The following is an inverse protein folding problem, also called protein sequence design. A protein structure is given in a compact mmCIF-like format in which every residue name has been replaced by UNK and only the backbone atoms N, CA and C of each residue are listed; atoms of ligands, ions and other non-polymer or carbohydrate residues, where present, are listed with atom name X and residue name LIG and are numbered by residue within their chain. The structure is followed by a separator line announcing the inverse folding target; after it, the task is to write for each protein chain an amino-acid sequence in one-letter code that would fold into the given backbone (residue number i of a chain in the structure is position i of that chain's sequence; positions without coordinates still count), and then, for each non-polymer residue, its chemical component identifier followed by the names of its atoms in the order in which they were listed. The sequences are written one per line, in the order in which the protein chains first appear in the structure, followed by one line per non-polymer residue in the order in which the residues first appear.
data_IF_800007647062
#
_entry.id   IF_800007647062
#
_cell.length_a   1.000
_cell.length_b   1.000
_cell.length_c   1.000
_cell.angle_alpha   90.00
_cell.angle_beta   90.00
_cell.angle_gamma   90.00
#
_symmetry.space_group_name_H-M   'P 1'
#
loop_
_entity.id
_entity.type
_entity.pdbx_description
1 polymer ?
#
# COMPACT_ATOMS: atom_id res chain seq x y z
N UNK A 1 46.57 -19.10 -12.52
CA UNK A 1 46.91 -17.54 -13.55
C UNK A 1 47.44 -16.86 -12.13
N UNK A 2 49.08 -15.93 -12.33
CA UNK A 2 49.39 -15.27 -11.13
C UNK A 2 49.28 -13.69 -11.54
N UNK A 3 49.52 -12.75 -11.17
CA UNK A 3 49.43 -11.38 -11.03
C UNK A 3 50.67 -10.71 -11.73
N UNK A 4 50.39 -10.45 -13.46
CA UNK A 4 51.72 -9.58 -13.56
C UNK A 4 52.25 -8.97 -13.58
N UNK A 5 51.97 -7.93 -12.41
CA UNK A 5 52.06 -7.13 -11.48
C UNK A 5 53.56 -7.24 -10.54
N UNK A 6 52.97 -8.43 -9.77
CA UNK A 6 54.10 -8.96 -8.80
C UNK A 6 54.91 -9.96 -9.23
N UNK A 7 55.92 -9.50 -8.65
CA UNK A 7 57.56 -10.72 -9.54
C UNK A 7 57.54 -11.59 -8.24
N UNK A 8 56.75 -11.64 -7.41
CA UNK A 8 56.92 -12.78 -6.03
C UNK A 8 56.38 -14.31 -6.59
N UNK A 9 56.22 -14.60 -8.35
CA UNK A 9 56.04 -15.77 -8.05
C UNK A 9 54.55 -15.96 -7.45
N UNK A 10 53.57 -15.90 -6.69
CA UNK A 10 52.99 -16.23 -5.54
C UNK A 10 51.58 -15.57 -6.11
N UNK A 11 51.44 -14.69 -6.00
CA UNK A 11 50.26 -13.93 -6.06
C UNK A 11 49.04 -14.17 -7.08
N UNK A 12 48.12 -14.57 -6.95
CA UNK A 12 47.30 -14.92 -7.88
C UNK A 12 46.13 -13.86 -8.73
N UNK A 13 46.12 -14.03 -9.23
CA UNK A 13 45.20 -13.04 -10.29
C UNK A 13 43.53 -13.05 -10.23
N UNK A 14 42.80 -12.28 -10.02
CA UNK A 14 41.47 -12.44 -9.74
C UNK A 14 40.88 -11.52 -10.97
N UNK A 15 41.49 -11.31 -11.91
CA UNK A 15 40.69 -9.83 -13.12
C UNK A 15 42.27 -10.00 -14.81
N UNK A 16 41.43 -10.77 -15.25
CA UNK A 16 41.76 -10.20 -16.75
C UNK A 16 41.18 -9.20 -17.57
N UNK A 17 42.37 -8.27 -17.74
CA UNK A 17 42.05 -6.87 -18.66
C UNK A 17 42.24 -6.86 -19.94
N UNK A 18 41.39 -7.47 -21.09
CA UNK A 18 41.24 -7.63 -22.29
C UNK A 18 41.69 -6.31 -23.21
N UNK A 19 42.07 -4.99 -22.66
CA UNK A 19 42.08 -3.92 -23.21
C UNK A 19 43.97 -3.95 -22.80
N UNK A 20 43.89 -4.35 -22.13
CA UNK A 20 45.76 -4.33 -21.22
C UNK A 20 46.44 -5.53 -21.57
N UNK A 21 45.92 -6.67 -21.96
CA UNK A 21 46.04 -7.46 -21.88
C UNK A 21 47.14 -8.39 -20.88
N UNK A 22 46.39 -8.16 -19.87
CA UNK A 22 47.22 -8.86 -18.24
C UNK A 22 46.00 -9.38 -17.52
N UNK A 23 46.93 -9.74 -16.45
CA UNK A 23 46.29 -10.46 -15.16
C UNK A 23 46.73 -9.94 -14.03
N UNK A 24 45.75 -9.51 -13.23
CA UNK A 24 45.90 -8.62 -12.19
C UNK A 24 45.24 -9.33 -10.96
N UNK A 25 45.69 -8.97 -10.03
CA UNK A 25 45.49 -9.53 -8.48
C UNK A 25 44.34 -7.96 -8.28
N UNK A 26 43.23 -8.09 -7.34
CA UNK A 26 42.20 -7.23 -7.08
C UNK A 26 42.97 -5.98 -6.40
N UNK A 27 44.26 -5.88 -5.82
CA UNK A 27 44.66 -4.36 -5.59
C UNK A 27 45.34 -4.26 -6.86
N UNK A 28 46.27 -5.16 -7.51
CA UNK A 28 47.23 -4.18 -8.98
C UNK A 28 45.96 -3.55 -9.63
N UNK A 29 44.76 -4.30 -10.10
CA UNK A 29 43.40 -4.16 -10.65
C UNK A 29 43.06 -2.23 -10.05
N UNK A 30 42.90 -2.56 -8.51
CA UNK A 30 42.09 -1.17 -8.15
C UNK A 30 43.08 0.45 -8.59
N UNK A 31 44.68 -0.47 -8.03
CA UNK A 31 45.57 1.00 -8.45
C UNK A 31 45.61 1.52 -10.02
N UNK A 32 45.49 0.51 -10.49
CA UNK A 32 45.73 0.24 -12.39
C UNK A 32 44.96 0.78 -13.08
N UNK A 33 43.50 0.32 -13.03
CA UNK A 33 42.47 0.01 -13.59
C UNK A 33 41.16 1.13 -13.31
N UNK A 34 41.17 1.25 -12.10
CA UNK A 34 39.65 2.20 -11.33
C UNK A 34 39.78 3.77 -12.21
N UNK A 35 41.11 4.46 -12.17
CA UNK A 35 41.13 5.73 -12.44
C UNK A 35 40.44 5.84 -13.59
N UNK A 36 40.30 6.82 -13.70
CA UNK A 36 39.45 7.72 -15.30
C UNK A 36 39.90 6.92 -16.03
N UNK A 37 40.73 7.21 -16.58
CA UNK A 37 41.34 6.76 -18.21
C UNK A 37 41.26 5.17 -18.19
N UNK A 38 41.26 4.38 -17.08
CA UNK A 38 41.18 3.08 -17.78
C UNK A 38 40.30 2.09 -17.03
N UNK A 39 39.14 2.87 -16.19
CA UNK A 39 38.26 2.57 -15.90
C UNK A 39 37.10 1.59 -16.74
N UNK A 40 37.09 2.17 -17.86
CA UNK A 40 36.42 1.51 -19.04
C UNK A 40 36.67 0.10 -19.66
N UNK A 41 37.97 -0.15 -19.33
CA UNK A 41 38.57 -1.57 -19.76
C UNK A 41 38.10 -2.88 -19.83
N UNK A 42 37.44 -3.35 -20.56
CA UNK A 42 37.33 -4.40 -21.09
C UNK A 42 37.98 -5.86 -19.69
N UNK A 43 37.04 -6.63 -19.25
CA UNK A 43 38.06 -7.25 -17.95
C UNK A 43 37.24 -8.14 -17.45
N UNK A 44 37.39 -9.47 -17.64
CA UNK A 44 37.04 -10.95 -17.43
C UNK A 44 37.71 -11.27 -16.00
N UNK A 45 36.82 -11.34 -15.31
CA UNK A 45 37.30 -11.95 -13.89
C UNK A 45 37.75 -13.11 -14.09
N UNK A 46 38.81 -13.49 -13.11
CA UNK A 46 39.21 -14.95 -13.28
C UNK A 46 39.45 -15.72 -11.70
N UNK A 47 38.05 -16.36 -11.69
CA UNK A 47 37.65 -16.93 -10.30
C UNK A 47 36.57 -17.73 -10.19
N UNK A 48 36.30 -18.52 -9.49
CA UNK A 48 34.90 -19.03 -9.12
C UNK A 48 34.02 -17.98 -8.95
N UNK A 49 32.50 -17.70 -9.86
CA UNK A 49 31.86 -17.08 -10.46
C UNK A 49 30.69 -16.75 -9.27
N UNK A 50 30.85 -17.67 -8.03
CA UNK A 50 29.64 -17.27 -7.18
C UNK A 50 30.06 -15.93 -6.53
N UNK A 51 31.11 -15.68 -5.81
CA UNK A 51 31.25 -14.15 -5.50
C UNK A 51 31.19 -13.05 -6.32
N UNK A 52 30.51 -13.18 -7.62
CA UNK A 52 30.65 -11.29 -8.62
C UNK A 52 29.32 -10.74 -8.26
N UNK A 53 29.09 -9.46 -7.88
CA UNK A 53 27.85 -8.94 -8.02
C UNK A 53 27.10 -8.96 -8.74
N UNK A 54 25.27 -9.77 -8.90
CA UNK A 54 24.68 -9.31 -9.80
C UNK A 54 23.62 -8.81 -9.31
N UNK A 55 23.05 -8.34 -10.82
CA UNK A 55 21.61 -7.02 -10.37
C UNK A 55 20.96 -7.79 -11.46
N UNK A 56 19.79 -8.43 -10.41
CA UNK A 56 18.67 -9.09 -11.05
C UNK A 56 17.48 -8.29 -10.57
N UNK A 57 16.78 -7.79 -12.09
CA UNK A 57 16.07 -6.38 -11.91
C UNK A 57 14.31 -7.27 -12.39
N UNK A 58 13.28 -7.17 -11.30
CA UNK A 58 12.22 -7.99 -11.45
C UNK A 58 10.99 -6.73 -11.21
N UNK A 59 9.88 -7.04 -11.25
CA UNK A 59 8.70 -6.07 -11.23
C UNK A 59 8.84 -5.66 -10.05
N UNK A 60 8.99 -4.57 -9.55
CA UNK A 60 8.90 -4.25 -7.74
C UNK A 60 9.90 -4.91 -7.32
N UNK A 61 10.98 -5.21 -7.63
CA UNK A 61 12.37 -5.48 -7.05
C UNK A 61 13.42 -5.77 -7.68
N UNK A 62 14.19 -4.90 -7.17
CA UNK A 62 15.53 -5.02 -7.57
C UNK A 62 16.68 -5.97 -6.41
N UNK A 63 16.99 -6.74 -6.89
CA UNK A 63 18.16 -7.87 -6.51
C UNK A 63 19.31 -7.50 -6.97
N UNK A 64 20.38 -6.87 -5.84
CA UNK A 64 21.58 -6.97 -5.58
C UNK A 64 22.63 -8.21 -5.02
N UNK A 65 22.68 -9.15 -5.46
CA UNK A 65 23.30 -10.72 -4.89
C UNK A 65 25.17 -9.96 -4.88
N UNK A 66 25.27 -10.80 -3.79
CA UNK A 66 27.03 -9.67 -3.07
C UNK A 66 27.47 -11.04 -2.78
N UNK A 67 28.89 -11.09 -2.38
CA UNK A 67 29.16 -12.66 -1.72
C UNK A 67 28.84 -13.40 -0.50
N UNK A 68 28.21 -12.01 0.39
CA UNK A 68 27.68 -12.24 1.52
C UNK A 68 26.57 -11.28 2.19
N UNK A 69 26.29 -10.95 1.11
CA UNK A 69 24.99 -9.64 1.21
C UNK A 69 23.98 -9.80 0.38
N UNK A 70 23.00 -10.43 0.44
CA UNK A 70 21.55 -9.93 -0.45
C UNK A 70 21.34 -8.82 -0.25
N UNK A 71 20.60 -8.06 -1.01
CA UNK A 71 19.92 -6.49 -0.91
C UNK A 71 18.91 -6.80 -1.91
N UNK A 72 17.28 -6.43 -1.41
CA UNK A 72 16.10 -6.34 -2.24
C UNK A 72 15.83 -4.93 -1.83
N UNK A 73 15.94 -4.16 -2.80
CA UNK A 73 14.81 -2.95 -2.45
C UNK A 73 14.26 -2.71 -3.79
N UNK A 74 12.65 -1.96 -3.01
CA UNK A 74 11.37 -1.42 -3.78
C UNK A 74 12.19 0.14 -4.93
N UNK A 75 12.29 -0.34 -5.90
CA UNK A 75 12.60 1.17 -6.52
C UNK A 75 12.20 2.25 -6.57
N UNK A 76 10.39 2.36 -6.37
CA UNK A 76 9.99 3.54 -6.38
C UNK A 76 9.42 3.94 -4.98
N UNK A 77 9.56 2.73 -3.85
CA UNK A 77 9.02 3.32 -2.44
C UNK A 77 10.75 3.42 -1.64
N UNK A 78 11.57 2.89 -2.02
CA UNK A 78 13.00 3.00 -1.83
C UNK A 78 13.07 1.89 -0.16
N UNK A 79 12.34 1.15 -0.11
CA UNK A 79 11.92 0.21 0.95
C UNK A 79 12.24 -1.11 0.47
N UNK A 80 12.96 -1.79 1.36
CA UNK A 80 14.27 -2.48 1.08
C UNK A 80 14.68 -3.50 1.79
N UNK A 81 15.18 -4.83 2.04
CA UNK A 81 15.79 -5.96 2.63
C UNK A 81 17.25 -5.78 2.20
N UNK A 82 17.91 -6.06 3.37
CA UNK A 82 19.42 -6.13 3.49
C UNK A 82 19.48 -7.89 4.38
N UNK A 83 19.87 -8.83 3.72
CA UNK A 83 20.33 -10.23 4.52
C UNK A 83 21.56 -10.16 4.28
N UNK A 84 22.57 -10.44 5.09
CA UNK A 84 23.11 -11.66 5.56
C UNK A 84 23.78 -13.14 5.65
N UNK A 85 24.65 -13.66 4.47
CA UNK A 85 24.57 -14.68 4.64
C UNK A 85 25.88 -15.08 6.09
N UNK A 86 24.95 -16.42 6.55
CA UNK A 86 25.29 -16.41 8.53
C UNK A 86 26.68 -17.60 7.93
N UNK A 87 27.02 -17.72 6.58
CA UNK A 87 27.97 -18.39 6.64
C UNK A 87 29.47 -17.89 7.40
N UNK A 88 29.55 -16.56 7.53
CA UNK A 88 30.59 -15.35 8.58
C UNK A 88 30.14 -15.25 10.30
N UNK A 89 28.95 -15.61 10.32
CA UNK A 89 29.04 -15.00 11.98
C UNK A 89 29.41 -16.01 12.58
N UNK A 90 29.33 -16.95 12.33
CA UNK A 90 30.21 -18.23 13.18
C UNK A 90 31.71 -18.23 13.55
N UNK A 91 32.49 -17.41 12.93
CA UNK A 91 33.86 -16.99 13.09
C UNK A 91 33.68 -16.45 14.10
N UNK A 92 32.81 -16.00 15.42
CA UNK A 92 32.85 -14.68 16.24
C UNK A 92 32.46 -15.32 17.76
N UNK A 93 31.72 -16.14 17.55
CA UNK A 93 31.59 -17.03 18.98
C UNK A 93 32.24 -18.37 19.21
N UNK A 94 33.43 -18.66 20.20
CA UNK A 94 33.39 -19.80 20.71
C UNK A 94 32.74 -20.58 20.36
N UNK A 95 33.37 -22.17 19.48
CA UNK A 95 32.55 -23.01 19.02
C UNK A 95 32.23 -23.44 20.87
N UNK A 96 31.47 -24.44 20.55
CA UNK A 96 30.97 -25.97 21.01
C UNK A 96 30.84 -26.85 19.80
N UNK A 97 31.99 -28.13 19.76
CA UNK A 97 32.07 -28.71 18.92
C UNK A 97 30.48 -29.68 18.14
N UNK A 98 30.90 -29.13 16.87
CA UNK A 98 30.58 -30.54 15.82
C UNK A 98 30.68 -30.57 14.82
N UNK A 99 31.48 -31.89 14.61
CA UNK A 99 31.84 -31.64 13.17
C UNK A 99 31.07 -31.93 12.02
N UNK A 100 31.40 -31.36 10.57
CA UNK A 100 32.08 -32.22 9.30
C UNK A 100 31.11 -31.29 8.51
N UNK A 101 31.87 -30.12 6.96
CA UNK A 101 31.92 -30.54 6.58
C UNK A 101 31.06 -31.19 5.33
N UNK A 102 30.44 -30.35 4.17
CA UNK A 102 30.29 -30.33 2.80
C UNK A 102 30.29 -29.66 2.32
N UNK A 103 31.22 -28.98 1.19
CA UNK A 103 31.69 -28.24 0.15
C UNK A 103 30.14 -27.92 -0.81
N UNK A 104 29.58 -27.05 -1.31
CA UNK A 104 28.67 -26.74 -2.29
C UNK A 104 29.26 -26.87 -3.60
N UNK A 105 28.75 -28.25 -4.35
CA UNK A 105 28.41 -28.20 -5.54
C UNK A 105 26.98 -28.11 -6.03
N UNK A 106 27.13 -27.29 -6.97
CA UNK A 106 25.82 -27.15 -7.78
C UNK A 106 24.26 -27.10 -7.63
N UNK A 107 23.54 -25.92 -7.93
CA UNK A 107 22.05 -26.31 -7.86
C UNK A 107 21.53 -26.80 -9.09
N UNK A 108 21.21 -27.90 -8.91
CA UNK A 108 20.60 -28.82 -9.61
C UNK A 108 20.16 -30.17 -8.64
N UNK A 109 19.23 -30.71 -8.17
CA UNK A 109 18.67 -31.69 -7.75
C UNK A 109 18.80 -32.21 -6.33
N UNK A 110 18.45 -31.92 -5.76
CA UNK A 110 18.14 -32.59 -4.29
C UNK A 110 17.07 -32.15 -2.96
N UNK A 111 16.16 -32.28 -2.91
CA UNK A 111 15.22 -31.43 -1.53
C UNK A 111 16.12 -31.98 -0.14
N UNK A 112 17.08 -31.16 -0.19
CA UNK A 112 17.47 -31.27 1.06
C UNK A 112 16.75 -31.14 2.58
N UNK A 113 16.22 -31.87 3.16
CA UNK A 113 15.12 -31.85 4.21
C UNK A 113 15.55 -31.54 5.44
N UNK A 114 16.36 -30.25 5.24
CA UNK A 114 17.77 -29.96 6.59
C UNK A 114 17.36 -28.33 6.89
N UNK A 115 16.16 -27.98 6.05
CA UNK A 115 15.70 -26.37 6.16
C UNK A 115 14.55 -26.10 6.18
N UNK A 116 14.14 -25.09 7.17
CA UNK A 116 12.63 -24.77 7.49
C UNK A 116 11.98 -24.31 5.87
N UNK A 117 10.93 -24.93 5.37
CA UNK A 117 10.55 -23.48 4.23
C UNK A 117 9.79 -22.65 4.30
N UNK A 118 9.47 -22.07 5.28
CA UNK A 118 9.18 -20.48 4.85
C UNK A 118 10.30 -19.48 5.60
N UNK A 119 11.22 -19.84 6.50
CA UNK A 119 11.99 -18.63 7.33
C UNK A 119 13.88 -19.62 6.55
N UNK A 120 13.72 -20.63 6.52
CA UNK A 120 15.29 -21.17 5.82
C UNK A 120 15.84 -21.36 6.79
N UNK A 121 15.29 -21.95 8.19
CA UNK A 121 16.29 -22.04 9.27
C UNK A 121 16.89 -23.89 8.85
N UNK A 122 18.03 -23.61 9.69
CA UNK A 122 18.04 -25.45 9.86
C UNK A 122 17.07 -26.12 10.59
N UNK A 123 16.76 -27.27 10.10
CA UNK A 123 16.02 -28.47 10.84
C UNK A 123 16.69 -29.15 11.41
N UNK A 124 16.69 -29.36 12.94
CA UNK A 124 16.86 -30.55 13.77
C UNK A 124 16.16 -32.00 12.74
N UNK A 125 17.16 -33.02 13.44
CA UNK A 125 16.76 -34.03 12.36
C UNK A 125 15.64 -34.90 13.28
N UNK A 126 15.28 -34.46 14.27
CA UNK A 126 13.67 -34.61 14.22
C UNK A 126 12.63 -33.88 14.29
N UNK A 127 12.80 -33.30 12.87
CA UNK A 127 12.24 -32.50 12.04
C UNK A 127 11.62 -33.27 11.18
N UNK A 128 10.80 -33.38 10.98
CA UNK A 128 10.45 -34.68 9.50
C UNK A 128 9.50 -34.05 8.44
N UNK A 129 8.72 -33.03 9.24
CA UNK A 129 7.76 -32.50 8.48
C UNK A 129 8.29 -30.77 7.59
N UNK A 130 9.70 -30.86 7.65
CA UNK A 130 10.05 -29.58 6.95
C UNK A 130 9.71 -28.40 7.58
N UNK A 131 9.38 -28.37 8.70
CA UNK A 131 8.94 -27.17 9.42
C UNK A 131 9.63 -26.53 10.84
N UNK A 132 10.39 -25.55 11.11
CA UNK A 132 10.28 -24.88 12.31
C UNK A 132 9.70 -24.94 13.64
N UNK A 133 10.07 -24.82 14.57
CA UNK A 133 9.88 -24.62 16.05
C UNK A 133 8.89 -23.08 16.54
N UNK A 134 8.95 -22.20 15.03
CA UNK A 134 8.56 -20.86 15.17
C UNK A 134 6.97 -20.81 15.14
N UNK A 135 6.41 -19.83 15.72
CA UNK A 135 4.71 -20.07 15.60
C UNK A 135 4.54 -19.44 14.48
N UNK A 136 5.11 -18.47 14.16
CA UNK A 136 4.67 -18.11 12.53
C UNK A 136 4.63 -19.16 11.43
N UNK A 137 5.93 -19.54 11.23
CA UNK A 137 6.30 -20.82 10.24
C UNK A 137 5.09 -22.38 10.60
N UNK A 138 4.69 -22.42 12.07
CA UNK A 138 3.86 -23.66 11.90
C UNK A 138 2.54 -23.12 12.15
N UNK A 139 1.90 -21.44 11.83
CA UNK A 139 1.12 -21.25 11.70
C UNK A 139 0.47 -20.74 9.72
N UNK A 140 1.89 -20.15 9.36
CA UNK A 140 1.75 -20.68 7.76
C UNK A 140 1.41 -22.07 7.59
N UNK A 141 1.99 -22.71 8.15
CA UNK A 141 1.93 -24.23 7.26
C UNK A 141 0.13 -24.78 7.59
N UNK A 142 -0.36 -23.93 8.34
CA UNK A 142 -1.80 -24.08 8.43
C UNK A 142 -2.92 -24.00 7.54
N UNK A 143 -2.25 -23.07 6.65
CA UNK A 143 -3.17 -22.66 5.28
C UNK A 143 -2.25 -22.74 3.97
N UNK A 144 -1.00 -23.35 4.00
CA UNK A 144 -0.15 -22.94 2.82
C UNK A 144 -0.59 -24.65 2.08
N UNK A 145 -0.48 -24.83 1.22
CA UNK A 145 -0.80 -25.70 0.19
C UNK A 145 0.14 -27.13 0.31
N UNK A 146 -0.33 -28.14 0.42
CA UNK A 146 0.81 -29.40 0.92
C UNK A 146 0.88 -30.12 -0.53
N UNK A 147 0.45 -29.69 -1.33
CA UNK A 147 0.57 -30.32 -3.18
C UNK A 147 1.88 -30.11 -3.18
N UNK A 148 2.87 -31.02 -4.39
CA UNK A 148 4.15 -31.06 -5.24
C UNK A 148 3.86 -31.05 -6.35
N UNK A 149 4.48 -30.09 -6.70
CA UNK A 149 3.91 -29.42 -8.30
C UNK A 149 4.44 -30.38 -9.17
N UNK A 150 4.45 -30.76 -10.46
CA UNK A 150 5.18 -31.51 -11.25
C UNK A 150 7.07 -31.11 -11.85
N UNK A 151 7.20 -29.90 -11.28
CA UNK A 151 8.66 -29.63 -11.77
C UNK A 151 8.97 -30.50 -9.88
N UNK A 152 8.56 -30.96 -9.39
CA UNK A 152 9.04 -31.71 -8.05
C UNK A 152 9.34 -30.68 -6.63
N UNK A 153 9.10 -29.48 -6.83
CA UNK A 153 8.84 -28.14 -5.78
C UNK A 153 7.82 -28.21 -4.93
N UNK A 154 7.50 -28.46 -3.73
CA UNK A 154 6.41 -28.20 -2.76
C UNK A 154 5.72 -26.73 -3.25
N UNK A 155 4.13 -26.36 -3.48
CA UNK A 155 3.56 -25.38 -3.96
C UNK A 155 3.63 -24.00 -3.08
N UNK A 156 3.95 -23.35 -3.46
CA UNK A 156 4.19 -21.84 -2.71
C UNK A 156 2.58 -21.12 -2.21
N UNK A 157 2.15 -21.69 -2.90
CA UNK A 157 0.56 -21.06 -2.83
C UNK A 157 -0.18 -21.41 -1.32
N UNK A 158 -1.29 -21.89 -1.12
CA UNK A 158 -2.29 -21.98 -0.14
C UNK A 158 -3.33 -22.96 -0.40
N UNK A 159 -4.06 -23.65 1.06
CA UNK A 159 -4.28 -24.46 0.25
C UNK A 159 -5.91 -24.39 0.11
N UNK A 160 -6.42 -25.43 -0.30
CA UNK A 160 -7.48 -25.47 -1.14
C UNK A 160 -7.85 -24.71 -2.33
N UNK A 161 -6.62 -23.98 -2.93
CA UNK A 161 -6.83 -23.70 -4.49
C UNK A 161 -7.44 -24.97 -5.56
N UNK A 162 -8.25 -23.92 -6.44
CA UNK A 162 -8.14 -25.26 -7.45
C UNK A 162 -7.42 -25.36 -8.44
N UNK A 163 -6.59 -24.21 -8.98
CA UNK A 163 -5.23 -24.46 -9.53
C UNK A 163 -4.10 -24.07 -8.20
N UNK A 164 -2.98 -24.74 -7.95
CA UNK A 164 -2.13 -24.27 -7.62
C UNK A 164 -1.21 -23.22 -8.06
N UNK A 165 -0.48 -22.47 -7.23
CA UNK A 165 0.18 -21.23 -7.39
C UNK A 165 0.99 -21.87 -8.69
N UNK A 166 1.60 -20.88 -9.52
CA UNK A 166 2.77 -21.70 -10.60
C UNK A 166 3.83 -21.80 -9.64
N UNK A 167 4.89 -22.56 -10.06
CA UNK A 167 5.66 -23.05 -9.10
C UNK A 167 7.20 -21.77 -9.20
N UNK A 168 7.10 -20.82 -8.00
CA UNK A 168 8.25 -19.82 -7.79
C UNK A 168 9.47 -20.09 -7.93
N UNK A 169 9.68 -21.31 -7.60
CA UNK A 169 11.18 -21.72 -7.34
C UNK A 169 11.81 -22.25 -8.90
N UNK A 170 11.20 -22.26 -9.92
CA UNK A 170 11.38 -22.56 -11.16
C UNK A 170 12.16 -21.25 -11.37
N UNK A 171 13.20 -20.87 -12.01
CA UNK A 171 13.57 -19.78 -13.07
C UNK A 171 13.24 -20.06 -14.20
N UNK A 172 11.76 -20.08 -14.77
CA UNK A 172 11.55 -19.65 -16.26
C UNK A 172 11.68 -18.27 -16.59
N UNK A 173 12.01 -17.85 -17.74
CA UNK A 173 12.16 -17.02 -18.23
C UNK A 173 11.15 -15.84 -18.37
N UNK A 174 9.90 -16.58 -18.51
CA UNK A 174 8.99 -15.61 -18.20
C UNK A 174 7.94 -14.83 -17.03
N UNK A 175 8.44 -15.47 -15.94
CA UNK A 175 8.03 -15.50 -14.69
C UNK A 175 8.70 -13.94 -14.31
N UNK A 176 7.61 -13.10 -13.77
CA UNK A 176 7.38 -11.30 -13.52
C UNK A 176 7.79 -11.68 -11.77
N UNK A 177 7.91 -12.85 -10.78
CA UNK A 177 8.31 -12.93 -9.94
C UNK A 177 8.65 -14.36 -9.04
N UNK A 178 9.17 -13.67 -8.58
CA UNK A 178 10.18 -15.83 -8.47
C UNK A 178 10.08 -15.70 -6.27
N UNK A 179 10.59 -16.84 -6.03
CA UNK A 179 10.68 -17.06 -4.34
C UNK A 179 11.61 -16.13 -3.67
N UNK A 180 12.46 -15.26 -4.21
CA UNK A 180 13.51 -14.63 -3.81
C UNK A 180 12.88 -13.13 -3.70
N UNK A 181 12.09 -12.76 -4.67
CA UNK A 181 11.31 -11.47 -4.56
C UNK A 181 11.02 -10.77 -3.26
N UNK A 182 11.28 -9.49 -3.03
CA UNK A 182 10.55 -9.15 -1.96
C UNK A 182 8.77 -8.94 -2.03
N UNK A 183 8.37 -9.37 -0.94
CA UNK A 183 6.70 -9.07 -1.05
C UNK A 183 6.68 -7.70 -0.77
N UNK A 184 5.96 -7.00 -1.76
CA UNK A 184 6.08 -5.03 -1.36
C UNK A 184 4.87 -4.44 -0.89
N UNK A 185 4.35 -5.82 0.29
CA UNK A 185 3.01 -5.23 0.71
C UNK A 185 3.86 -4.96 2.03
N UNK A 186 4.50 -6.16 2.62
CA UNK A 186 5.15 -6.45 4.02
C UNK A 186 6.49 -5.81 3.92
N UNK A 187 7.29 -5.54 2.81
CA UNK A 187 8.76 -5.10 2.92
C UNK A 187 9.57 -5.93 4.19
N UNK A 188 9.43 -6.97 4.28
CA UNK A 188 9.77 -7.89 5.76
C UNK A 188 10.56 -9.27 4.77
N UNK A 189 9.87 -9.71 4.16
CA UNK A 189 9.99 -11.10 3.81
C UNK A 189 9.97 -11.48 2.30
N UNK A 190 11.03 -12.01 1.99
CA UNK A 190 11.03 -12.90 0.32
C UNK A 190 9.48 -13.73 0.21
N UNK A 191 9.11 -13.67 -1.04
CA UNK A 191 7.98 -14.10 -1.61
C UNK A 191 7.77 -15.72 -0.69
N UNK A 192 8.61 -16.34 -1.25
CA UNK A 192 9.20 -17.86 -0.89
C UNK A 192 8.78 -18.25 1.10
N UNK A 193 8.94 -17.03 1.47
CA UNK A 193 8.86 -17.00 3.44
C UNK A 193 7.34 -17.08 3.68
N UNK A 194 6.64 -17.05 3.11
CA UNK A 194 5.10 -17.56 3.47
C UNK A 194 4.24 -17.37 2.27
N UNK A 195 3.13 -18.59 2.55
CA UNK A 195 2.20 -18.71 1.71
C UNK A 195 1.52 -17.48 0.61
N UNK A 196 1.64 -17.70 -0.71
CA UNK A 196 1.06 -17.14 -1.69
C UNK A 196 -0.27 -17.05 -2.21
N UNK A 197 -0.32 -15.81 -2.76
CA UNK A 197 -1.82 -16.20 -3.95
C UNK A 197 -0.79 -15.33 -5.15
N UNK A 198 -1.46 -15.29 -6.60
CA UNK A 198 -1.20 -15.13 -7.72
C UNK A 198 -2.66 -14.20 -7.97
N UNK A 199 -2.25 -13.03 -7.92
CA UNK A 199 -3.59 -12.31 -8.81
C UNK A 199 -4.29 -12.11 -9.90
N UNK A 200 -4.89 -11.72 -9.86
CA UNK A 200 -5.44 -12.16 -11.77
C UNK A 200 -4.82 -10.93 -12.91
N UNK A 201 -3.79 -10.21 -12.22
CA UNK A 201 -2.65 -9.50 -12.79
C UNK A 201 -1.34 -10.22 -12.73
N UNK A 202 -1.38 -11.29 -12.49
CA UNK A 202 -0.50 -12.35 -13.03
C UNK A 202 0.90 -11.85 -11.28
N UNK A 203 0.18 -10.63 -10.54
CA UNK A 203 1.64 -10.42 -9.47
C UNK A 203 1.21 -11.20 -8.11
N UNK A 204 2.22 -11.58 -7.71
CA UNK A 204 2.24 -12.40 -6.63
C UNK A 204 2.65 -12.09 -4.97
N UNK A 205 1.87 -12.06 -4.14
CA UNK A 205 1.66 -11.52 -2.50
C UNK A 205 1.81 -12.74 -1.67
N UNK A 206 1.80 -12.41 -0.29
CA UNK A 206 1.22 -13.12 0.42
C UNK A 206 0.05 -12.91 0.80
N UNK A 207 -0.36 -14.04 1.10
CA UNK A 207 -2.12 -14.18 1.27
C UNK A 207 -2.57 -13.17 2.18
N UNK A 208 -1.86 -13.73 3.30
CA UNK A 208 -1.98 -12.22 4.60
C UNK A 208 -2.28 -11.10 4.58
N UNK A 209 -0.74 -10.92 3.67
CA UNK A 209 -0.51 -9.39 3.63
C UNK A 209 -1.46 -8.85 2.39
N UNK A 210 -2.45 -9.51 1.39
CA UNK A 210 -3.39 -9.00 0.49
C UNK A 210 -4.45 -8.93 1.72
N UNK A 211 -5.13 -10.20 2.60
CA UNK A 211 -6.02 -10.42 3.56
C UNK A 211 -5.69 -8.68 4.11
N UNK A 212 -4.65 -8.96 5.01
CA UNK A 212 -4.43 -7.58 6.14
C UNK A 212 -4.88 -6.24 4.88
N UNK A 213 -4.54 -6.00 3.82
CA UNK A 213 -4.61 -4.45 2.92
C UNK A 213 -6.19 -4.65 3.13
N UNK A 214 -6.73 -5.34 2.80
CA UNK A 214 -8.29 -5.59 2.32
C UNK A 214 -8.86 -5.28 3.58
N UNK A 215 -8.84 -5.63 4.71
CA UNK A 215 -9.11 -5.87 6.23
C UNK A 215 -9.16 -4.16 6.59
N UNK A 216 -7.94 -3.84 6.44
CA UNK A 216 -7.25 -2.35 7.14
C UNK A 216 -8.27 -1.13 6.41
N UNK A 217 -8.91 -1.45 5.21
CA UNK A 217 -9.41 -0.43 4.03
C UNK A 217 -7.84 0.53 3.93
N UNK A 218 -8.86 1.88 4.58
CA UNK A 218 -7.89 3.17 4.42
C UNK A 218 -7.79 3.66 5.55
N UNK A 219 -6.90 4.79 5.79
CA UNK A 219 -6.69 5.02 6.67
C UNK A 219 -7.48 6.65 6.67
N UNK A 220 -7.97 7.52 7.78
CA UNK A 220 -8.58 8.62 7.97
C UNK A 220 -10.22 8.34 8.17
N UNK A 221 -10.89 9.61 7.95
CA UNK A 221 -12.13 8.99 8.01
C UNK A 221 -13.24 9.27 6.35
N UNK A 222 -12.08 9.85 5.26
CA UNK A 222 -12.38 10.02 4.01
C UNK A 222 -12.07 7.99 3.17
N UNK A 223 -13.30 7.73 2.71
CA UNK A 223 -13.52 6.68 1.70
C UNK A 223 -12.64 6.72 0.88
N UNK A 224 -11.70 6.07 0.66
CA UNK A 224 -10.98 5.69 -0.49
C UNK A 224 -10.54 4.19 -0.77
N UNK A 225 -10.49 4.18 -2.12
CA UNK A 225 -10.52 2.55 -2.80
C UNK A 225 -9.21 2.18 -2.99
N UNK A 226 -7.94 3.08 -3.25
CA UNK A 226 -7.06 2.63 -3.72
C UNK A 226 -5.79 1.35 -2.90
N UNK A 227 -6.14 1.26 -2.37
CA UNK A 227 -5.91 -0.36 -0.91
C UNK A 227 -6.43 -1.59 -1.82
N UNK A 228 -7.24 -1.61 -3.08
CA UNK A 228 -8.16 -2.21 -3.54
C UNK A 228 -6.97 -2.78 -4.68
N UNK A 229 -6.51 -2.04 -5.22
CA UNK A 229 -5.36 -1.76 -6.49
C UNK A 229 -4.33 -2.81 -5.81
N UNK A 230 -3.61 -3.70 -7.03
CA UNK A 230 -2.40 -4.20 -6.83
C UNK A 230 -1.63 -3.03 -6.57
N UNK A 231 -0.80 -3.42 -5.63
CA UNK A 231 0.50 -2.36 -5.14
C UNK A 231 1.53 -2.00 -6.91
N UNK A 232 1.67 -3.17 -7.74
CA UNK A 232 2.72 -2.61 -8.48
C UNK A 232 2.06 -2.31 -9.96
N UNK A 233 0.56 -3.02 -10.46
CA UNK A 233 0.06 -2.55 -11.69
C UNK A 233 -1.04 -1.73 -11.58
N UNK A 234 -1.63 -1.32 -10.39
CA UNK A 234 -2.87 -0.51 -9.76
C UNK A 234 -4.23 -1.21 -10.35
N UNK A 235 -3.92 -2.02 -11.19
CA UNK A 235 -5.70 -2.97 -11.22
C UNK A 235 -6.12 -3.73 -10.25
N UNK A 236 -6.89 -3.65 -10.25
CA UNK A 236 -8.17 -4.42 -9.20
C UNK A 236 -7.45 -5.71 -8.75
N UNK A 237 -7.27 -5.55 -7.73
CA UNK A 237 -6.94 -6.38 -6.71
C UNK A 237 -8.41 -7.85 -7.13
N UNK A 238 -8.10 -9.25 -7.39
CA UNK A 238 -9.14 -10.28 -7.49
C UNK A 238 -8.29 -11.43 -7.51
N UNK A 239 -8.86 -12.28 -6.66
CA UNK A 239 -8.50 -13.69 -6.24
C UNK A 239 -9.63 -14.64 -5.65
N UNK A 240 -10.02 -15.86 -5.79
CA UNK A 240 -11.18 -16.00 -4.85
C UNK A 240 -11.03 -16.18 -3.16
N UNK A 241 -9.52 -16.29 -2.87
CA UNK A 241 -9.61 -16.59 -1.15
C UNK A 241 -9.65 -15.40 -0.72
N UNK A 242 -9.80 -14.46 -0.75
CA UNK A 242 -10.25 -12.73 -0.82
C UNK A 242 -11.62 -12.55 -1.35
N UNK A 243 -12.64 -13.44 -1.61
CA UNK A 243 -13.61 -12.84 -2.22
C UNK A 243 -14.43 -12.41 -1.05
N UNK A 244 -14.42 -12.81 0.13
CA UNK A 244 -15.07 -12.39 1.15
C UNK A 244 -14.98 -10.94 1.62
N UNK A 245 -13.89 -10.51 1.37
CA UNK A 245 -13.32 -9.21 1.87
C UNK A 245 -13.83 -8.25 0.60
N UNK A 246 -13.65 -8.60 -0.61
CA UNK A 246 -13.72 -8.00 -1.80
C UNK A 246 -15.38 -7.60 -2.01
N UNK A 247 -16.13 -8.59 -1.84
CA UNK A 247 -17.81 -8.15 -2.22
C UNK A 247 -18.40 -7.45 -1.66
N UNK A 248 -17.73 -7.06 -0.15
CA UNK A 248 -18.81 -5.91 0.50
C UNK A 248 -18.02 -5.05 0.20
N UNK A 249 -16.56 -4.93 -0.22
CA UNK A 249 -15.51 -3.99 -0.40
C UNK A 249 -16.46 -3.07 -2.11
N UNK A 250 -16.78 -3.82 -2.66
CA UNK A 250 -17.29 -3.49 -4.33
C UNK A 250 -18.73 -3.25 -3.82
N UNK A 251 -19.22 -3.61 -3.03
CA UNK A 251 -20.85 -3.46 -2.35
C UNK A 251 -20.81 -1.69 -1.83
N UNK A 252 -19.59 -1.49 -1.57
CA UNK A 252 -19.33 0.26 -1.12
C UNK A 252 -19.10 1.08 -2.11
N UNK A 253 -18.19 0.59 -2.67
CA UNK A 253 -17.54 1.07 -3.90
C UNK A 253 -18.33 1.35 -5.05
N UNK A 254 -19.74 0.30 -5.41
CA UNK A 254 -20.79 1.03 -6.15
C UNK A 254 -21.45 1.92 -5.21
N UNK A 255 -22.03 2.11 -4.31
CA UNK A 255 -22.76 2.99 -3.27
C UNK A 255 -22.14 4.14 -2.96
N UNK A 256 -21.21 4.29 -2.75
CA UNK A 256 -20.08 5.66 -3.20
C UNK A 256 -20.49 6.21 -4.40
N UNK A 257 -20.19 5.50 -5.15
CA UNK A 257 -19.74 5.87 -6.42
C UNK A 257 -21.19 6.87 -7.15
N UNK A 258 -22.13 5.65 -7.08
CA UNK A 258 -23.69 6.22 -7.30
C UNK A 258 -24.22 7.30 -6.93
N UNK A 259 -23.93 7.82 -4.92
CA UNK A 259 -24.29 8.74 -4.56
C UNK A 259 -23.55 9.59 -5.11
N UNK A 260 -21.84 9.55 -5.71
CA UNK A 260 -21.39 11.09 -5.94
C UNK A 260 -21.48 10.96 -7.36
N UNK A 261 -21.76 10.47 -8.47
CA UNK A 261 -22.17 10.73 -9.45
C UNK A 261 -23.96 11.47 -9.40
N UNK A 262 -24.66 11.01 -8.65
CA UNK A 262 -25.98 11.74 -8.28
C UNK A 262 -25.49 13.08 -7.88
N UNK A 263 -24.74 13.20 -7.16
CA UNK A 263 -24.49 14.90 -6.37
C UNK A 263 -23.72 15.41 -7.70
N UNK A 264 -23.16 14.92 -8.47
CA UNK A 264 -22.30 15.79 -9.58
C UNK A 264 -23.43 16.16 -10.86
N UNK A 265 -24.46 15.32 -11.15
CA UNK A 265 -25.66 15.41 -11.83
C UNK A 265 -26.17 16.59 -11.20
N UNK A 266 -26.72 17.06 -10.40
CA UNK A 266 -27.54 17.92 -9.38
C UNK A 266 -27.07 19.21 -9.12
N UNK A 267 -25.24 19.36 -8.94
CA UNK A 267 -24.74 20.49 -9.18
C UNK A 267 -24.27 21.01 -10.20
N UNK A 268 -24.93 19.77 -11.73
CA UNK A 268 -24.96 20.79 -13.21
C UNK A 268 -23.70 20.78 -13.45
N UNK A 269 -22.46 19.56 -12.56
CA UNK A 269 -21.11 19.63 -13.14
C UNK A 269 -20.99 18.69 -14.56
N UNK A 270 -21.79 17.73 -14.88
CA UNK A 270 -21.65 16.97 -15.71
C UNK A 270 -20.92 17.80 -17.05
N UNK A 271 -21.67 18.57 -17.59
CA UNK A 271 -21.09 19.57 -18.68
C UNK A 271 -20.30 20.83 -18.80
N UNK A 272 -19.70 20.73 -17.44
CA UNK A 272 -19.14 22.02 -17.46
C UNK A 272 -17.62 21.77 -17.68
N UNK A 273 -16.86 22.87 -18.60
CA UNK A 273 -16.01 23.23 -18.94
C UNK A 273 -14.73 22.76 -18.81
N UNK A 274 -14.69 22.00 -17.45
CA UNK A 274 -13.67 21.54 -17.32
C UNK A 274 -13.63 19.94 -17.32
N UNK A 275 -14.66 19.14 -17.47
CA UNK A 275 -15.34 17.96 -18.32
C UNK A 275 -14.89 17.64 -19.67
N UNK A 276 -15.03 18.80 -20.36
CA UNK A 276 -15.37 19.28 -21.78
C UNK A 276 -13.87 19.46 -22.90
N UNK A 277 -13.31 20.23 -22.09
CA UNK A 277 -11.70 20.65 -22.61
C UNK A 277 -11.17 19.63 -22.61
N UNK A 278 -10.78 19.18 -24.17
CA UNK A 278 -9.78 18.65 -24.73
C UNK A 278 -8.24 18.98 -24.05
N UNK A 279 -8.15 19.93 -23.58
CA UNK A 279 -6.53 20.82 -23.17
C UNK A 279 -6.63 20.80 -21.70
N UNK A 280 -7.58 20.13 -21.03
CA UNK A 280 -7.37 20.00 -19.09
C UNK A 280 -6.50 18.30 -19.08
N UNK A 281 -6.13 18.41 -18.39
CA UNK A 281 -5.69 17.31 -17.37
C UNK A 281 -6.20 16.20 -17.13
N UNK A 282 -7.52 16.96 -16.90
CA UNK A 282 -8.65 16.49 -16.23
C UNK A 282 -10.21 15.89 -17.37
N UNK A 283 -9.39 15.46 -18.62
CA UNK A 283 -10.38 14.51 -19.44
C UNK A 283 -10.05 13.58 -18.38
N UNK A 284 -11.02 13.49 -17.16
CA UNK A 284 -11.31 12.54 -16.43
C UNK A 284 -12.52 11.77 -16.54
N UNK A 285 -12.73 10.50 -17.14
CA UNK A 285 -14.28 10.12 -16.81
C UNK A 285 -14.95 10.44 -15.32
N UNK A 286 -16.32 10.99 -15.43
CA UNK A 286 -16.94 11.92 -14.73
C UNK A 286 -16.90 10.98 -13.31
N UNK A 287 -17.26 9.68 -13.70
CA UNK A 287 -16.85 8.95 -12.35
C UNK A 287 -15.96 9.07 -11.27
N UNK A 288 -14.88 9.43 -11.89
CA UNK A 288 -13.49 9.59 -11.43
C UNK A 288 -13.02 10.92 -10.62
N UNK A 289 -14.27 11.72 -11.52
CA UNK A 289 -14.31 13.30 -11.07
C UNK A 289 -15.21 13.51 -10.15
N UNK A 290 -16.28 12.36 -10.01
CA UNK A 290 -16.65 12.92 -9.01
C UNK A 290 -16.64 12.39 -7.25
N UNK A 291 -15.38 11.31 -7.90
CA UNK A 291 -15.32 10.28 -7.05
C UNK A 291 -13.93 11.32 -5.88
N UNK A 292 -13.42 11.89 -6.96
CA UNK A 292 -12.09 13.09 -6.48
C UNK A 292 -12.60 14.16 -5.73
N UNK A 293 -13.77 14.57 -6.03
CA UNK A 293 -14.46 15.73 -5.93
C UNK A 293 -14.94 15.95 -4.63
N UNK A 294 -15.86 15.17 -4.50
CA UNK A 294 -17.04 14.77 -2.78
C UNK A 294 -16.14 13.66 -2.30
N UNK A 295 -15.68 14.53 -0.79
CA UNK A 295 -15.69 13.27 0.42
C UNK A 295 -17.11 12.39 1.00
N UNK A 296 -16.64 11.34 0.77
CA UNK A 296 -17.26 10.21 1.85
C UNK A 296 -17.24 9.44 3.13
N UNK A 297 -17.74 9.54 3.63
CA UNK A 297 -17.33 8.84 5.13
C UNK A 297 -18.35 7.89 5.90
N UNK A 298 -17.71 7.08 6.50
CA UNK A 298 -18.48 5.90 6.98
C UNK A 298 -19.37 6.38 8.05
N UNK A 299 -20.82 5.93 8.15
CA UNK A 299 -21.28 6.50 9.45
C UNK A 299 -21.30 5.45 10.71
N UNK A 300 -20.95 5.50 11.82
CA UNK A 300 -20.52 4.45 13.08
C UNK A 300 -21.79 4.33 13.19
N UNK A 301 -22.79 4.84 13.33
CA UNK A 301 -23.93 4.11 13.53
C UNK A 301 -24.58 2.95 12.91
N UNK A 302 -25.24 3.35 11.35
CA UNK A 302 -25.72 2.56 10.66
C UNK A 302 -25.11 1.84 9.60
N UNK A 303 -23.41 2.36 9.22
CA UNK A 303 -22.68 1.74 8.34
C UNK A 303 -22.82 2.56 7.07
N UNK A 304 -23.42 3.17 6.44
CA UNK A 304 -23.54 3.59 5.72
C UNK A 304 -22.60 4.61 5.27
N UNK A 305 -22.20 4.76 4.36
CA UNK A 305 -21.92 6.61 3.37
C UNK A 305 -22.40 7.56 3.30
N UNK A 306 -22.11 8.69 3.42
CA UNK A 306 -22.57 9.85 3.68
C UNK A 306 -21.88 10.85 3.39
N UNK A 307 -22.32 11.96 2.50
CA UNK A 307 -21.60 13.08 2.16
C UNK A 307 -20.94 13.65 2.70
N UNK A 308 -19.77 14.16 3.08
CA UNK A 308 -18.96 14.97 3.76
C UNK A 308 -18.52 16.37 3.56
N UNK A 309 -18.92 16.45 2.30
CA UNK A 309 -18.25 17.96 1.60
C UNK A 309 -17.80 18.22 0.32
N UNK A 310 -17.43 18.93 -0.19
CA UNK A 310 -16.17 18.71 -1.28
C UNK A 310 -14.76 18.79 -0.75
N UNK A 311 -13.86 17.68 -1.49
CA UNK A 311 -12.73 17.28 -1.31
C UNK A 311 -11.87 18.72 -0.80
N UNK A 312 -11.77 19.46 -1.65
CA UNK A 312 -10.96 20.90 -1.36
C UNK A 312 -11.40 21.87 -0.31
N UNK A 313 -12.49 21.85 0.22
CA UNK A 313 -12.89 22.07 1.78
C UNK A 313 -11.81 21.19 2.82
N UNK A 314 -11.10 20.65 2.61
CA UNK A 314 -10.85 19.37 3.59
C UNK A 314 -9.29 18.76 2.94
N UNK A 315 -8.66 19.20 2.25
CA UNK A 315 -7.35 19.13 1.83
C UNK A 315 -6.22 19.21 2.80
N UNK A 316 -6.31 19.84 3.38
CA UNK A 316 -5.16 20.15 5.09
C UNK A 316 -4.99 19.25 6.09
N UNK A 317 -6.03 18.19 6.12
CA UNK A 317 -5.60 17.25 7.38
C UNK A 317 -5.64 15.67 7.28
N UNK A 318 -4.30 15.86 7.83
CA UNK A 318 -3.62 14.80 7.76
C UNK A 318 -4.60 13.93 9.40
N UNK A 319 -5.36 13.07 9.11
CA UNK A 319 -5.59 13.11 10.40
C UNK A 319 -5.78 11.13 10.28
N UNK A 320 -4.42 11.09 11.08
CA UNK A 320 -4.64 9.80 11.24
C UNK A 320 -5.18 9.77 12.65
N UNK A 321 -5.44 10.38 13.14
CA UNK A 321 -6.28 10.83 14.58
C UNK A 321 -7.68 11.11 13.97
N UNK A 322 -8.88 10.73 14.44
CA UNK A 322 -10.04 10.70 14.17
C UNK A 322 -10.83 9.53 15.24
N UNK A 323 -12.04 10.00 15.94
CA UNK A 323 -12.70 9.38 16.63
C UNK A 323 -13.93 8.88 15.68
N UNK A 324 -13.92 7.61 15.12
CA UNK A 324 -14.92 7.61 14.07
C UNK A 324 -16.71 7.13 14.75
N UNK A 325 -16.47 7.35 16.10
CA UNK A 325 -17.80 7.55 16.94
C UNK A 325 -18.54 8.89 16.73
N UNK A 326 -17.86 10.13 16.20
CA UNK A 326 -18.32 11.16 15.85
C UNK A 326 -18.80 11.07 14.14
N UNK A 327 -18.15 10.40 13.49
CA UNK A 327 -18.62 10.38 12.25
C UNK A 327 -20.29 9.49 12.22
N UNK A 328 -21.01 10.68 12.09
CA UNK A 328 -22.86 10.04 12.29
C UNK A 328 -23.39 11.28 11.13
N UNK A 329 -24.20 10.29 10.23
CA UNK A 329 -24.78 10.93 9.31
C UNK A 329 -26.09 11.85 9.78
N UNK A 330 -26.25 12.62 8.55
CA UNK A 330 -27.78 13.27 9.22
C UNK A 330 -28.95 12.37 9.92
N UNK A 331 -29.07 11.70 9.30
CA UNK A 331 -30.42 10.27 9.16
C UNK A 331 -30.04 9.62 10.79
N UNK A 332 -28.70 9.53 11.40
CA UNK A 332 -28.37 9.34 12.52
C UNK A 332 -28.18 9.92 13.39
N UNK A 333 -28.17 11.44 13.12
CA UNK A 333 -27.89 12.92 13.76
C UNK A 333 -29.19 13.11 14.56
N UNK A 334 -29.41 14.31 15.49
CA UNK A 334 -30.38 14.42 16.03
C UNK A 334 -31.34 15.24 14.75
N UNK A 335 -32.50 14.48 14.42
CA UNK A 335 -33.25 14.98 13.27
C UNK A 335 -34.80 15.86 13.63
N UNK A 336 -34.08 16.23 15.35
CA UNK A 336 -35.59 17.51 15.46
C UNK A 336 -35.09 18.39 14.82
N UNK A 337 -36.55 18.57 14.34
CA UNK A 337 -36.98 20.32 13.50
C UNK A 337 -36.47 19.65 11.73
N UNK A 338 -35.66 18.84 11.31
CA UNK A 338 -35.40 18.82 9.93
C UNK A 338 -36.25 17.91 9.28
N UNK A 339 -36.40 18.75 8.32
CA UNK A 339 -37.68 18.40 7.04
C UNK A 339 -37.27 17.23 6.48
N UNK A 340 -37.74 15.76 6.10
CA UNK A 340 -38.00 14.67 5.71
C UNK A 340 -38.29 14.48 4.31
N UNK A 341 -37.23 14.45 3.67
CA UNK A 341 -37.45 14.40 1.97
C UNK A 341 -38.71 13.68 1.65
N UNK A 342 -39.85 14.48 0.86
CA UNK A 342 -40.70 12.82 0.34
C UNK A 342 -40.10 11.88 -0.80
N UNK A 343 -38.60 12.47 -1.59
CA UNK A 343 -38.05 11.50 -2.56
C UNK A 343 -37.44 10.32 -1.80
N UNK A 344 -36.58 11.17 -1.05
CA UNK A 344 -34.99 10.95 -0.82
C UNK A 344 -35.18 10.59 0.90
N UNK A 345 -36.23 10.64 1.80
CA UNK A 345 -35.70 10.44 3.19
C UNK A 345 -35.30 11.19 3.84
N UNK A 346 -34.46 10.59 4.33
CA UNK A 346 -32.56 10.95 5.30
C UNK A 346 -31.86 10.72 4.97
N UNK A 347 -31.70 9.71 3.53
CA UNK A 347 -30.65 9.73 3.19
C UNK A 347 -29.43 10.25 2.64
N UNK A 348 -30.01 11.74 2.12
CA UNK A 348 -29.12 12.80 2.10
C UNK A 348 -29.73 13.64 2.85
N UNK A 349 -29.89 13.89 3.82
CA UNK A 349 -30.15 14.75 4.99
C UNK A 349 -28.42 15.34 5.50
N UNK A 350 -28.15 16.79 5.57
CA UNK A 350 -27.22 17.35 5.82
C UNK A 350 -27.19 18.31 6.96
N UNK A 351 -26.23 18.47 7.64
CA UNK A 351 -26.34 19.64 8.73
C UNK A 351 -25.63 20.59 8.24
N UNK A 352 -25.74 21.84 8.75
CA UNK A 352 -24.58 22.89 8.80
C UNK A 352 -23.86 22.93 9.77
N UNK A 353 -22.18 23.17 9.55
CA UNK A 353 -21.31 23.28 10.49
C UNK A 353 -21.70 24.57 11.61
N UNK A 354 -21.90 24.28 13.19
CA UNK A 354 -22.42 25.10 13.62
C UNK A 354 -21.33 26.25 13.52
N UNK A 355 -20.33 26.41 13.51
CA UNK A 355 -19.49 27.09 13.77
C UNK A 355 -18.71 28.23 12.21
N UNK A 356 -19.51 27.33 10.84
CA UNK A 356 -19.19 27.89 9.56
C UNK A 356 -20.52 28.30 8.59
N UNK A 357 -20.22 27.86 7.46
CA UNK A 357 -20.95 27.96 6.44
C UNK A 357 -20.31 26.97 5.11
N UNK A 358 -20.39 25.68 5.73
CA UNK A 358 -19.68 24.49 5.57
C UNK A 358 -20.84 23.85 5.94
N UNK A 359 -20.89 22.22 4.84
CA UNK A 359 -21.52 21.34 5.38
C UNK A 359 -20.65 20.21 6.87
N UNK A 360 -21.42 19.92 7.70
CA UNK A 360 -20.68 19.39 8.78
C UNK A 360 -20.54 17.81 7.91
N UNK A 361 -19.46 17.07 8.52
CA UNK A 361 -18.97 16.19 8.90
C UNK A 361 -18.87 15.25 10.41
N UNK A 362 -18.67 15.79 11.01
CA UNK A 362 -18.83 15.91 12.78
C UNK A 362 -20.29 16.00 13.66
N UNK A 363 -20.55 15.13 14.36
CA UNK A 363 -21.41 15.52 15.09
C UNK A 363 -21.08 14.66 16.70
N UNK A 364 -20.70 15.66 17.06
CA UNK A 364 -19.80 15.39 19.01
C UNK A 364 -20.47 15.62 20.07
N UNK A 365 -20.74 15.07 21.24
CA UNK A 365 -20.93 15.40 22.06
C UNK A 365 -22.41 15.75 22.06
N UNK A 366 -23.06 14.58 21.03
CA UNK A 366 -24.63 14.50 20.99
C UNK A 366 -25.14 15.51 21.15
N UNK A 367 -24.59 16.74 19.82
CA UNK A 367 -25.36 18.15 19.99
C UNK A 367 -25.34 19.06 18.95
N UNK A 368 -23.91 18.67 18.75
CA UNK A 368 -23.18 19.77 17.93
C UNK A 368 -22.50 19.01 16.66
N UNK A 369 -22.96 20.02 15.30
CA UNK A 369 -22.49 19.76 13.86
C UNK A 369 -20.99 20.35 13.32
N UNK A 370 -19.79 19.74 13.29
CA UNK A 370 -18.97 20.21 12.67
C UNK A 370 -18.75 20.05 11.32
N UNK A 371 -17.95 20.80 10.61
CA UNK A 371 -17.03 20.83 9.38
C UNK A 371 -15.69 20.33 9.54
N UNK A 372 -14.99 19.40 8.89
CA UNK A 372 -13.56 19.00 9.09
C UNK A 372 -12.78 20.00 9.71
N UNK A 373 -12.30 21.21 9.66
CA UNK A 373 -11.78 22.52 9.41
C UNK A 373 -12.00 22.89 11.15
N UNK A 374 -13.57 23.04 11.47
CA UNK A 374 -13.89 23.64 12.38
C UNK A 374 -13.67 22.50 13.74
N UNK A 375 -14.14 21.44 13.26
CA UNK A 375 -13.59 19.65 14.27
C UNK A 375 -12.10 20.37 14.88
N UNK A 376 -11.22 20.20 13.77
CA UNK A 376 -9.76 20.25 14.71
C UNK A 376 -9.43 21.19 15.34
N UNK A 377 -10.15 22.40 15.72
CA UNK A 377 -10.30 23.75 16.42
C UNK A 377 -11.09 23.80 16.81
N UNK A 378 -11.97 22.69 17.50
CA UNK A 378 -13.50 22.47 18.00
C UNK A 378 -13.27 23.02 19.72
N UNK A 379 -11.78 23.03 20.23
CA UNK A 379 -11.69 23.46 21.50
C UNK A 379 -11.58 25.38 21.66
N UNK A 380 -11.10 25.92 20.84
CA UNK A 380 -11.10 26.94 20.65
C UNK A 380 -12.92 27.17 20.65
N UNK A 381 -13.39 27.03 19.28
CA UNK A 381 -14.62 27.19 18.66
C UNK A 381 -15.54 27.20 20.04
N UNK A 382 -15.87 26.32 20.72
CA UNK A 382 -16.52 25.76 21.81
C UNK A 382 -16.51 26.66 23.10
N UNK A 383 -15.42 27.65 22.72
CA UNK A 383 -14.81 28.53 24.33
C UNK A 383 -15.76 29.82 23.47
N UNK A 384 -15.68 30.18 22.46
CA UNK A 384 -16.38 31.44 21.68
C UNK A 384 -17.50 31.54 22.37
N UNK A 385 -18.23 33.26 22.77
CA UNK A 385 -19.40 33.52 23.40
C UNK A 385 -19.73 33.92 22.08
N UNK A 386 -21.74 33.50 21.89
CA UNK A 386 -22.16 33.28 20.74
C UNK A 386 -22.09 34.76 19.94
N UNK A 387 -22.11 36.14 21.09
CA UNK A 387 -22.20 37.22 20.65
C UNK A 387 -20.76 37.34 19.65
N UNK A 388 -20.03 37.00 19.76
CA UNK A 388 -18.33 37.40 19.08
C UNK A 388 -18.71 36.33 17.78
N UNK A 389 -19.49 35.50 17.33
CA UNK A 389 -19.38 34.91 16.52
C UNK A 389 -19.86 35.76 15.15
N UNK A 390 -19.17 35.57 13.99
CA UNK A 390 -18.88 36.26 12.70
C UNK A 390 -20.49 36.37 12.19
N UNK A 391 -21.20 37.11 11.18
CA UNK A 391 -22.15 37.00 10.90
C UNK A 391 -21.93 36.16 9.36
N UNK A 392 -22.80 35.77 8.68
CA UNK A 392 -22.43 34.81 7.49
C UNK A 392 -22.48 36.30 6.39
N UNK A 393 -21.56 35.84 5.26
CA UNK A 393 -20.42 34.54 4.95
C UNK A 393 -19.67 33.99 6.19
N UNK A 394 -19.72 33.09 6.58
CA UNK A 394 -18.02 32.84 7.86
C UNK A 394 -18.12 31.46 6.61
N UNK A 395 -16.45 31.62 6.65
CA UNK A 395 -15.74 30.54 6.63
C UNK A 395 -15.06 29.63 7.63
N UNK A 396 -14.42 28.27 7.34
CA UNK A 396 -13.83 27.80 8.35
C UNK A 396 -13.12 27.87 9.56
N UNK A 397 -13.27 28.16 10.77
CA UNK A 397 -12.39 28.07 12.15
C UNK A 397 -13.16 29.77 12.27
N UNK A 398 -14.30 29.83 11.89
CA UNK A 398 -15.01 31.36 12.29
C UNK A 398 -14.36 32.25 11.21
N UNK A 399 -13.61 31.95 10.27
CA UNK A 399 -13.29 33.16 9.67
C UNK A 399 -14.32 34.10 8.82
N UNK A 400 -14.78 35.36 8.97
CA UNK A 400 -15.63 36.25 8.19
C UNK A 400 -14.89 35.88 6.95
N UNK A 401 -16.12 35.81 5.55
CA UNK A 401 -15.25 36.10 4.30
C UNK A 401 -16.14 37.23 3.59
N UNK A 402 -15.49 37.42 2.72
CA UNK A 402 -15.80 38.87 1.95
C UNK A 402 -17.16 38.64 1.15
N UNK A 403 -18.26 39.69 0.76
CA UNK A 403 -18.84 39.42 -0.07
C UNK A 403 -20.35 39.04 0.95
N UNK A 404 -21.39 39.10 0.40
CA UNK A 404 -22.78 38.60 0.93
C UNK A 404 -23.33 37.85 0.59
N UNK A 405 -23.16 36.74 0.03
CA UNK A 405 -23.56 35.58 -0.45
C UNK A 405 -23.16 34.76 0.59
N UNK A 406 -24.20 33.67 1.04
CA UNK A 406 -23.78 32.50 1.68
C UNK A 406 -22.99 30.91 0.72
N UNK A 407 -22.21 31.17 0.94
CA UNK A 407 -21.37 29.52 0.24
C UNK A 407 -22.21 28.52 0.72
N UNK A 408 -23.36 27.63 1.10
CA UNK A 408 -24.33 27.06 1.06
C UNK A 408 -25.82 27.45 0.15
N UNK A 409 -25.63 28.83 -0.06
CA UNK A 409 -26.86 29.69 -1.01
C UNK A 409 -28.11 29.00 -0.30
N UNK A 410 -28.42 29.03 1.16
CA UNK A 410 -29.17 28.98 2.03
C UNK A 410 -29.54 30.10 2.78
N UNK A 411 -30.80 30.66 3.15
CA UNK A 411 -31.37 31.24 4.94
C UNK A 411 -30.53 30.03 5.62
N UNK A 412 -29.98 30.72 6.55
CA UNK A 412 -29.75 30.03 7.80
C UNK A 412 -29.96 31.03 9.29
N UNK A 413 -29.79 30.07 10.17
CA UNK A 413 -30.16 31.01 11.90
C UNK A 413 -28.72 31.57 11.85
N UNK A 414 -28.56 32.59 12.64
CA UNK A 414 -26.90 33.36 12.58
C UNK A 414 -26.26 31.90 13.47
N UNK A 415 -24.70 32.37 13.27
CA UNK A 415 -23.72 31.46 13.50
C UNK A 415 -23.09 31.06 14.83
N UNK A 416 -22.92 29.91 15.18
CA UNK A 416 -23.54 29.20 17.08
C UNK A 416 -24.40 28.39 16.97
N UNK A 417 -25.83 28.09 16.07
CA UNK A 417 -26.84 27.55 15.86
C UNK A 417 -27.16 26.64 15.04
N UNK A 418 -27.54 25.71 15.86
CA UNK A 418 -27.27 23.91 14.59
C UNK A 418 -28.66 23.95 13.54
N UNK A 419 -28.45 23.75 12.82
CA UNK A 419 -29.31 24.19 11.11
C UNK A 419 -29.02 22.84 10.36
N UNK A 420 -30.72 22.02 10.49
CA UNK A 420 -30.60 21.10 9.39
C UNK A 420 -30.75 21.31 7.65
N UNK A 421 -30.26 21.56 7.14
CA UNK A 421 -30.05 21.37 5.90
C UNK A 421 -31.35 21.16 5.01
N UNK A 422 -31.91 19.81 5.13
CA UNK A 422 -32.46 19.24 4.30
C UNK A 422 -31.43 18.10 3.69
N UNK A 423 -32.37 17.74 2.54
CA UNK A 423 -32.00 17.07 1.28
C UNK A 423 -30.75 17.44 0.52
N UNK A 424 -29.74 17.52 0.86
CA UNK A 424 -28.52 18.12 -0.16
C UNK A 424 -28.39 17.32 -1.57
N UNK A 425 -29.64 17.19 -2.07
CA UNK A 425 -29.81 16.50 -3.75
C UNK A 425 -30.61 17.68 -3.61
N UNK A 426 -32.00 17.52 -3.31
CA UNK A 426 -32.86 18.50 -3.66
C UNK A 426 -32.30 20.02 -3.57
N UNK A 427 -31.93 20.58 -2.55
CA UNK A 427 -30.96 21.79 -2.23
C UNK A 427 -30.67 22.36 -3.56
N UNK A 428 -30.23 21.54 -4.29
CA UNK A 428 -29.20 22.17 -5.53
C UNK A 428 -30.27 21.85 -7.14
N UNK A 429 -31.17 21.31 -6.81
CA UNK A 429 -32.25 21.36 -7.90
C UNK A 429 -32.75 23.11 -7.94
N UNK A 430 -33.42 23.53 -6.74
CA UNK A 430 -34.09 24.77 -6.70
C UNK A 430 -32.87 26.15 -7.07
N UNK A 431 -32.04 25.80 -7.40
CA UNK A 431 -30.83 26.65 -7.97
C UNK A 431 -31.24 26.83 -9.33
N UNK A 432 -31.27 26.27 -10.05
CA UNK A 432 -32.01 25.65 -11.58
C UNK A 432 -33.45 26.70 -11.85
#
# INVERSE_FOLDING_TARGET
MLCDNHDDGRTLANVYCETCQCSLCRECFSVLHLNKRNRSHAVQHLGDTNDRPQVEVHEGSTRLRLPHVLILFNPTTLNGMVEFNQSIIRENIPSVPYHRISEMPNLAEAHDNSTCRFCNAPLCPDQIDGLCNYEECRHFATFACQQQLPCGHICGGIRDEEVCLPCIQCRKPDIKQDADDLCVICFTDRLGGAPCIQLACDHIFHYRCVRTVLEKRWNGPRIVFRFMQCPLCKKQIDHPSVADLLLPLKDLYNEVLSKARLRLEYDGLLQSPAAVSESSELHMNPDEYAMERYMYVLCFKCGKAYFGGESRCQQELDNSQYNPEELICGGCSDVVGAQVCGRHGIDFLEFKCRFCCSVAVYFCFGTTHFCTACHDDFQRLICLPKKLLPKCPVGAKCVQLDGSECPLKVKHPPTGEEFPLGCGICRNINTF
#
